data_IF_832929979715
#
_entry.id   IF_832929979715
#
_cell.length_a   1.000
_cell.length_b   1.000
_cell.length_c   1.000
_cell.angle_alpha   90.00
_cell.angle_beta   90.00
_cell.angle_gamma   90.00
#
_symmetry.space_group_name_H-M   'P 1'
#
loop_
_entity.id
_entity.type
_entity.pdbx_description
1 polymer ?
#
# COMPACT_ATOMS: atom_id res chain seq x y z
N UNK A 1 -13.69 1.74 20.93
CA UNK A 1 -11.99 2.36 20.10
C UNK A 1 -12.80 2.10 18.15
N UNK A 2 -12.50 3.30 17.18
CA UNK A 2 -12.92 3.60 16.44
C UNK A 2 -11.52 2.97 15.38
N UNK A 3 -12.62 1.72 14.50
CA UNK A 3 -11.53 0.95 13.82
C UNK A 3 -10.81 2.09 12.59
N UNK A 4 -9.43 1.60 12.54
CA UNK A 4 -8.84 2.26 11.82
C UNK A 4 -9.24 2.06 10.16
N UNK A 5 -9.86 3.14 9.60
CA UNK A 5 -10.16 3.28 7.90
C UNK A 5 -9.87 2.90 6.85
N UNK A 6 -9.73 1.82 6.40
CA UNK A 6 -9.59 1.17 5.06
C UNK A 6 -9.24 2.15 4.23
N UNK A 7 -7.75 1.96 3.53
CA UNK A 7 -7.40 3.41 2.69
C UNK A 7 -7.18 2.74 1.04
N UNK A 8 -6.52 0.83 1.58
CA UNK A 8 -6.14 0.64 -0.04
C UNK A 8 -7.30 -0.81 -0.38
N UNK A 9 -8.15 -0.29 -1.69
CA UNK A 9 -8.99 -1.11 -2.43
C UNK A 9 -8.64 -1.52 -3.71
N UNK A 10 -9.62 -1.68 -4.75
CA UNK A 10 -9.55 -1.93 -6.46
C UNK A 10 -8.29 -1.34 -6.70
N UNK A 11 -8.01 -0.14 -6.67
CA UNK A 11 -7.67 1.10 -7.16
C UNK A 11 -6.38 1.10 -6.09
N UNK A 12 -5.99 1.08 -5.31
CA UNK A 12 -4.92 1.14 -4.29
C UNK A 12 -5.93 2.17 -3.68
N UNK A 13 -4.64 3.49 -3.30
CA UNK A 13 -4.91 4.26 -2.32
C UNK A 13 -5.17 5.59 -3.14
N UNK A 14 -6.23 5.53 -2.63
CA UNK A 14 -6.86 7.16 -3.18
C UNK A 14 -7.22 8.34 -2.52
N UNK A 15 -7.32 9.36 -3.19
CA UNK A 15 -7.77 10.95 -2.11
C UNK A 15 -6.31 11.93 -3.07
N UNK A 16 -6.99 13.46 -2.58
CA UNK A 16 -6.12 14.48 -3.12
C UNK A 16 -4.66 14.27 -2.34
N UNK A 17 -3.60 14.56 -4.02
CA UNK A 17 -2.31 14.69 -3.65
C UNK A 17 -1.84 15.54 -2.06
N UNK A 18 -1.40 15.25 -1.12
CA UNK A 18 -0.63 15.57 0.01
C UNK A 18 -1.94 15.98 0.85
N UNK A 19 -2.88 15.34 0.95
CA UNK A 19 -4.26 15.26 1.87
C UNK A 19 -3.93 13.62 2.20
N UNK A 20 -4.47 13.29 3.44
CA UNK A 20 -4.70 11.87 3.65
C UNK A 20 -5.79 11.29 3.15
N UNK A 21 -5.53 10.26 2.48
CA UNK A 21 -4.16 9.11 2.89
C UNK A 21 -3.34 9.53 1.30
N UNK A 22 -3.04 10.60 0.48
CA UNK A 22 -2.09 10.33 -0.54
C UNK A 22 -0.92 11.32 0.01
N UNK A 23 -0.03 10.95 0.74
CA UNK A 23 0.90 11.63 1.61
C UNK A 23 2.34 10.98 1.01
N UNK A 24 3.43 11.86 0.81
CA UNK A 24 4.67 11.46 0.62
C UNK A 24 5.04 10.17 1.43
N UNK A 25 4.99 10.78 2.89
CA UNK A 25 4.95 9.22 3.80
C UNK A 25 4.41 8.44 3.89
N UNK A 26 2.97 8.46 3.74
CA UNK A 26 1.97 7.15 3.60
C UNK A 26 2.55 6.35 1.62
N UNK A 27 2.95 6.97 1.31
CA UNK A 27 3.97 6.44 0.58
C UNK A 27 4.71 5.58 0.21
N UNK A 28 6.05 5.79 0.87
CA UNK A 28 6.90 5.71 1.71
C UNK A 28 6.67 4.22 2.57
N UNK A 29 5.83 4.32 3.52
CA UNK A 29 5.52 3.27 4.54
C UNK A 29 4.60 2.46 3.61
N UNK A 30 3.92 2.52 2.55
CA UNK A 30 3.33 1.74 1.25
C UNK A 30 4.40 0.67 0.71
N UNK A 31 5.40 1.78 0.26
CA UNK A 31 6.80 0.86 -0.41
C UNK A 31 7.07 0.27 0.23
N UNK A 32 7.44 0.26 1.65
CA UNK A 32 8.01 -0.69 2.38
C UNK A 32 7.67 -1.92 2.81
N UNK A 33 6.29 -1.61 3.11
CA UNK A 33 5.54 -2.45 3.40
C UNK A 33 5.71 -3.66 2.17
N UNK A 34 5.33 -3.10 0.76
CA UNK A 34 5.13 -3.60 -0.21
C UNK A 34 6.65 -4.78 -0.01
N UNK A 35 7.28 -4.25 -0.22
CA UNK A 35 9.23 -4.84 -0.31
C UNK A 35 8.89 -5.80 0.93
N UNK A 36 8.71 -5.76 1.93
CA UNK A 36 9.12 -6.66 2.99
C UNK A 36 7.66 -7.43 2.67
N UNK A 37 6.73 -7.78 1.77
CA UNK A 37 5.57 -8.68 1.65
C UNK A 37 6.21 -9.57 0.72
N UNK A 38 6.71 -8.65 -0.57
CA UNK A 38 6.92 -9.61 -2.05
C UNK A 38 8.65 -9.81 -1.94
N UNK A 39 9.28 -9.46 -0.84
CA UNK A 39 10.62 -10.58 -0.99
C UNK A 39 10.79 -11.70 -0.73
N UNK A 40 10.22 -12.80 -0.05
CA UNK A 40 10.19 -14.30 -0.54
C UNK A 40 9.19 -14.57 -1.45
N UNK A 41 8.53 -13.69 -2.12
CA UNK A 41 7.28 -14.68 -3.16
C UNK A 41 8.89 -14.99 -4.45
N UNK A 42 9.22 -16.10 -4.58
CA UNK A 42 9.18 -16.72 -5.46
C UNK A 42 8.61 -16.21 -6.83
N UNK A 43 9.06 -16.05 -8.23
CA UNK A 43 8.70 -15.71 -9.18
C UNK A 43 8.05 -17.33 -9.46
N UNK A 44 6.45 -17.57 -9.50
CA UNK A 44 5.96 -18.62 -9.81
C UNK A 44 5.81 -18.48 -11.41
N UNK A 45 6.44 -19.42 -12.04
CA UNK A 45 6.39 -19.34 -13.76
C UNK A 45 4.89 -19.68 -14.07
N UNK A 46 4.46 -19.00 -14.74
CA UNK A 46 2.93 -19.31 -15.32
C UNK A 46 3.04 -20.12 -16.38
N UNK A 47 3.09 -21.21 -16.33
CA UNK A 47 3.32 -22.17 -17.62
C UNK A 47 1.99 -21.80 -18.21
#
# INVERSE_FOLDING_TARGET
MSQPKKIFGTDGVRGTANIEPVTAETALKLGRAAGHVFKNIAPQSRD
#
